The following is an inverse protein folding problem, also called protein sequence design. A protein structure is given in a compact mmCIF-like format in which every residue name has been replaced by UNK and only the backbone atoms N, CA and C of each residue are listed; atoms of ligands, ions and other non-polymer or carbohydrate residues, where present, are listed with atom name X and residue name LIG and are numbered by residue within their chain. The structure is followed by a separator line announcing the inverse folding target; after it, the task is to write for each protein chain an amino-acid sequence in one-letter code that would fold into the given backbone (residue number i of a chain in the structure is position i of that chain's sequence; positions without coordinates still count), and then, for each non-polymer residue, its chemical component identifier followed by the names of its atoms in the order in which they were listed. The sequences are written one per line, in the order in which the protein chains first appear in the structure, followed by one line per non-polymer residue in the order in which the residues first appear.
data_IF_310675664737
#
_entry.id   IF_310675664737
#
_cell.length_a   1.000
_cell.length_b   1.000
_cell.length_c   1.000
_cell.angle_alpha   90.00
_cell.angle_beta   90.00
_cell.angle_gamma   90.00
#
_symmetry.space_group_name_H-M   'P 1'
#
loop_
_entity.id
_entity.type
_entity.pdbx_description
1 polymer ?
#
# COMPACT_ATOMS: atom_id res chain seq x y z
N UNK A 1 27.85 -23.70 -43.02
CA UNK A 1 26.93 -24.13 -43.40
C UNK A 1 25.63 -25.45 -42.34
N UNK A 2 26.22 -24.97 -40.98
CA UNK A 2 25.26 -25.34 -40.00
C UNK A 2 24.75 -25.02 -38.85
N UNK A 3 24.90 -23.91 -39.00
CA UNK A 3 23.67 -22.85 -37.67
C UNK A 3 22.76 -22.07 -38.02
N UNK A 4 21.73 -22.53 -39.22
CA UNK A 4 20.31 -21.92 -39.45
C UNK A 4 19.60 -23.06 -39.33
N UNK A 5 19.91 -24.23 -38.73
CA UNK A 5 18.79 -25.65 -38.98
C UNK A 5 18.22 -25.65 -37.19
N UNK A 6 18.64 -24.82 -36.58
CA UNK A 6 18.29 -24.76 -34.97
C UNK A 6 17.11 -23.90 -35.01
N UNK A 7 17.07 -22.97 -35.50
CA UNK A 7 15.67 -22.10 -35.09
C UNK A 7 14.70 -22.17 -35.06
N UNK A 8 14.40 -23.30 -36.10
CA UNK A 8 13.07 -23.91 -37.28
C UNK A 8 12.75 -24.44 -36.07
N UNK A 9 13.57 -25.44 -35.73
CA UNK A 9 13.00 -26.66 -34.68
C UNK A 9 12.36 -26.43 -33.48
N UNK A 10 12.71 -25.10 -32.74
CA UNK A 10 12.30 -24.53 -31.84
C UNK A 10 10.75 -23.44 -31.87
N UNK A 11 10.33 -23.07 -33.14
CA UNK A 11 8.93 -22.70 -33.14
C UNK A 11 8.36 -23.77 -33.62
N UNK A 12 7.99 -24.84 -33.97
CA UNK A 12 7.61 -26.07 -34.07
C UNK A 12 7.08 -26.45 -33.01
N UNK A 13 7.79 -26.93 -31.99
CA UNK A 13 6.90 -27.20 -30.79
C UNK A 13 6.27 -26.34 -29.96
N UNK A 14 5.92 -24.93 -30.20
CA UNK A 14 5.43 -24.58 -29.58
C UNK A 14 3.61 -23.93 -29.99
N UNK A 15 3.32 -24.71 -31.47
CA UNK A 15 2.87 -24.84 -31.98
C UNK A 15 1.55 -25.84 -32.14
N UNK A 16 1.76 -27.23 -31.34
CA UNK A 16 1.52 -28.28 -31.49
C UNK A 16 0.94 -28.99 -30.16
N UNK A 17 1.07 -28.18 -29.09
CA UNK A 17 0.75 -28.38 -27.42
C UNK A 17 -0.92 -27.84 -27.10
N UNK A 18 -1.83 -26.82 -28.37
CA UNK A 18 -2.89 -26.57 -28.06
C UNK A 18 -4.15 -27.28 -28.65
N UNK A 19 -4.38 -28.21 -28.21
CA UNK A 19 -5.24 -29.41 -29.07
C UNK A 19 -5.83 -30.73 -27.83
N UNK A 20 -6.35 -29.91 -27.16
CA UNK A 20 -6.60 -30.98 -26.34
C UNK A 20 -7.67 -30.12 -25.55
N UNK A 21 -9.10 -30.76 -25.53
CA UNK A 21 -10.38 -30.66 -25.61
C UNK A 21 -10.57 -30.77 -23.81
N UNK A 22 -10.95 -30.26 -23.09
CA UNK A 22 -11.32 -30.17 -21.45
C UNK A 22 -12.45 -29.63 -21.42
N UNK A 23 -13.72 -30.22 -21.50
CA UNK A 23 -15.02 -29.78 -21.12
C UNK A 23 -14.84 -29.62 -19.47
N UNK A 24 -14.40 -28.47 -18.93
CA UNK A 24 -15.31 -28.43 -17.77
C UNK A 24 -16.14 -27.68 -17.40
N UNK A 25 -17.46 -28.19 -16.68
CA UNK A 25 -18.55 -27.29 -16.15
C UNK A 25 -17.65 -26.31 -14.79
N UNK A 26 -17.99 -25.05 -15.25
CA UNK A 26 -17.58 -24.30 -13.94
C UNK A 26 -17.70 -22.89 -14.60
N UNK A 27 -18.48 -21.96 -14.07
CA UNK A 27 -18.84 -20.37 -14.75
C UNK A 27 -17.47 -19.89 -14.30
N UNK A 28 -16.65 -19.24 -15.24
CA UNK A 28 -15.27 -18.80 -14.72
C UNK A 28 -15.97 -17.38 -14.60
N UNK A 29 -16.05 -16.87 -13.84
CA UNK A 29 -16.17 -14.87 -13.99
C UNK A 29 -14.67 -14.70 -14.46
N UNK A 30 -14.77 -14.33 -16.20
CA UNK A 30 -13.86 -13.99 -16.68
C UNK A 30 -13.47 -12.32 -16.23
N UNK A 31 -11.97 -12.40 -15.59
CA UNK A 31 -11.66 -11.38 -15.10
C UNK A 31 -11.19 -10.72 -16.66
N UNK A 32 -11.79 -9.61 -16.58
CA UNK A 32 -11.96 -8.58 -17.88
C UNK A 32 -10.56 -7.49 -17.38
N UNK A 33 -9.96 -8.23 -18.39
CA UNK A 33 -8.47 -7.84 -18.60
C UNK A 33 -9.00 -6.11 -18.69
N UNK A 34 -8.01 -5.63 -18.31
CA UNK A 34 -8.28 -4.05 -18.23
C UNK A 34 -7.08 -3.59 -19.14
N UNK A 35 -7.68 -3.17 -20.29
CA UNK A 35 -7.17 -2.61 -21.66
C UNK A 35 -7.16 -1.20 -21.27
N UNK A 36 -5.68 -0.41 -20.61
CA UNK A 36 -5.53 0.50 -20.13
C UNK A 36 -4.89 1.30 -21.74
N UNK A 37 -5.52 1.69 -22.53
CA UNK A 37 -5.45 2.61 -23.65
C UNK A 37 -6.13 3.90 -22.82
N UNK A 38 -4.73 4.97 -23.29
CA UNK A 38 -5.36 6.46 -22.84
C UNK A 38 -6.52 7.03 -23.51
N UNK A 39 -7.71 7.58 -23.09
CA UNK A 39 -8.95 7.60 -23.20
C UNK A 39 -8.43 9.31 -24.54
N UNK A 40 -9.46 9.38 -25.29
CA UNK A 40 -8.85 10.15 -26.57
C UNK A 40 -10.19 10.82 -26.44
N UNK A 41 -11.33 10.86 -25.52
CA UNK A 41 -12.33 11.14 -25.04
C UNK A 41 -12.37 12.03 -23.92
N UNK A 42 -12.40 13.31 -24.08
CA UNK A 42 -12.49 14.13 -22.83
C UNK A 42 -14.34 14.58 -22.30
N UNK A 43 -14.61 14.97 -21.27
CA UNK A 43 -13.88 14.29 -19.76
C UNK A 43 -13.57 12.67 -19.86
N UNK A 44 -12.63 12.61 -19.28
CA UNK A 44 -12.20 10.44 -19.18
C UNK A 44 -13.13 10.33 -18.72
N UNK A 45 -14.00 9.45 -19.48
CA UNK A 45 -14.98 8.52 -18.91
C UNK A 45 -14.75 7.11 -17.75
N UNK A 46 -13.24 7.51 -17.70
CA UNK A 46 -12.86 6.50 -16.27
C UNK A 46 -13.06 6.99 -15.24
N UNK A 47 -12.85 8.43 -14.89
CA UNK A 47 -12.77 9.56 -13.65
C UNK A 47 -14.57 10.17 -13.63
N UNK A 48 -15.22 9.17 -12.87
CA UNK A 48 -16.55 9.50 -12.60
C UNK A 48 -16.96 10.38 -11.27
N UNK A 49 -17.63 11.29 -11.55
CA UNK A 49 -18.11 12.46 -10.23
C UNK A 49 -19.27 11.76 -9.72
N UNK A 50 -19.26 11.33 -8.47
CA UNK A 50 -20.22 10.59 -7.64
C UNK A 50 -20.94 11.58 -6.72
N UNK A 51 -20.14 12.67 -6.65
CA UNK A 51 -20.95 13.85 -5.97
C UNK A 51 -20.21 15.29 -6.30
N UNK A 52 -21.29 15.97 -6.80
CA UNK A 52 -20.79 17.54 -7.17
C UNK A 52 -19.67 18.14 -6.48
N UNK A 53 -19.40 18.30 -5.47
CA UNK A 53 -18.15 18.73 -4.29
C UNK A 53 -16.81 18.57 -5.17
N UNK A 54 -16.46 16.96 -5.86
CA UNK A 54 -15.60 16.52 -6.88
C UNK A 54 -15.25 17.06 -7.90
N UNK A 55 -16.14 17.60 -8.74
CA UNK A 55 -16.19 18.20 -9.79
C UNK A 55 -14.78 19.48 -9.96
N UNK A 56 -14.59 20.18 -8.32
CA UNK A 56 -13.51 20.88 -8.63
C UNK A 56 -11.63 20.06 -8.50
N UNK A 57 -11.96 18.81 -8.47
CA UNK A 57 -10.50 18.33 -8.68
C UNK A 57 -10.27 17.74 -10.24
N UNK A 58 -11.86 17.84 -10.83
CA UNK A 58 -11.29 17.09 -12.25
C UNK A 58 -10.88 18.18 -13.48
N UNK A 59 -9.76 17.93 -13.92
CA UNK A 59 -9.35 18.83 -14.59
C UNK A 59 -9.93 17.95 -15.87
N UNK A 60 -10.40 19.30 -16.82
CA UNK A 60 -11.43 18.51 -18.16
C UNK A 60 -10.79 17.86 -18.69
N UNK A 61 -8.97 17.74 -19.02
CA UNK A 61 -8.35 17.39 -20.19
C UNK A 61 -7.67 16.26 -18.98
N UNK A 62 -7.88 16.04 -18.09
CA UNK A 62 -7.26 14.59 -17.65
C UNK A 62 -7.54 13.28 -17.72
N UNK A 63 -6.41 12.58 -17.85
CA UNK A 63 -6.84 11.21 -18.49
C UNK A 63 -6.50 10.15 -17.29
N UNK A 64 -7.00 9.28 -16.96
CA UNK A 64 -5.98 7.87 -16.08
C UNK A 64 -5.21 7.41 -16.80
N UNK A 65 -4.14 7.32 -16.57
CA UNK A 65 -3.04 6.49 -17.34
C UNK A 65 -2.48 5.88 -16.46
N UNK A 66 -1.93 4.53 -16.85
CA UNK A 66 -0.43 3.87 -16.67
C UNK A 66 0.56 4.10 -16.91
N UNK A 67 1.26 3.96 -15.27
CA UNK A 67 2.42 4.70 -15.21
C UNK A 67 3.63 3.62 -15.16
N UNK A 68 3.20 2.27 -14.87
CA UNK A 68 3.99 0.96 -14.98
C UNK A 68 3.52 -0.06 -14.40
N UNK A 69 4.10 -0.87 -14.87
CA UNK A 69 3.47 -2.70 -15.43
C UNK A 69 4.84 -3.52 -14.00
N UNK A 70 4.31 -4.48 -14.29
CA UNK A 70 5.29 -5.78 -14.24
C UNK A 70 5.63 -5.68 -12.36
N UNK A 71 5.05 -5.53 -11.35
CA UNK A 71 3.99 -5.67 -10.20
C UNK A 71 3.82 -6.39 -9.75
N UNK A 72 3.54 -7.34 -9.21
CA UNK A 72 2.79 -8.25 -8.75
C UNK A 72 1.73 -7.84 -7.77
N UNK A 73 2.31 -7.10 -6.83
CA UNK A 73 1.68 -6.54 -5.76
C UNK A 73 1.57 -5.23 -5.25
N UNK A 74 1.27 -3.69 -6.27
CA UNK A 74 1.51 -2.13 -5.71
C UNK A 74 0.86 -2.10 -4.27
N UNK A 75 1.85 -1.23 -3.61
CA UNK A 75 1.21 -1.00 -2.36
C UNK A 75 2.08 0.13 -1.56
N UNK A 76 1.23 1.21 -0.51
CA UNK A 76 1.88 1.56 0.42
C UNK A 76 2.64 3.32 -0.56
N UNK A 77 1.89 3.75 -1.46
CA UNK A 77 2.32 4.94 -2.72
C UNK A 77 2.74 6.07 -1.48
N UNK A 78 3.81 6.26 -2.08
CA UNK A 78 4.40 7.75 -1.31
C UNK A 78 4.81 8.50 -2.47
N UNK A 79 3.96 10.37 -2.27
CA UNK A 79 4.92 11.13 -3.75
C UNK A 79 6.18 11.64 -2.57
N UNK A 80 7.05 11.96 -3.39
CA UNK A 80 8.38 13.44 -2.65
C UNK A 80 8.32 14.22 -3.91
N UNK A 81 7.45 15.58 -3.38
CA UNK A 81 7.30 16.68 -4.13
C UNK A 81 8.78 17.30 -4.76
N UNK A 82 9.88 16.91 -3.62
CA UNK A 82 10.92 18.01 -3.70
C UNK A 82 12.07 17.02 -4.92
N UNK A 83 11.53 16.09 -4.91
CA UNK A 83 12.59 15.31 -5.94
C UNK A 83 11.33 14.90 -7.22
N UNK A 84 9.93 15.25 -7.41
CA UNK A 84 9.05 14.77 -8.37
C UNK A 84 9.21 13.29 -8.64
N UNK A 85 8.94 12.24 -7.95
CA UNK A 85 9.19 10.87 -7.73
C UNK A 85 8.24 10.67 -6.71
N UNK A 86 7.67 9.55 -7.36
CA UNK A 86 6.69 8.33 -6.64
C UNK A 86 7.36 7.17 -6.26
N UNK A 87 7.70 6.51 -4.73
CA UNK A 87 8.14 5.44 -4.23
C UNK A 87 6.78 4.27 -4.25
N UNK A 88 6.49 3.45 -4.57
CA UNK A 88 6.00 2.13 -4.21
C UNK A 88 6.49 0.70 -3.67
N UNK A 89 5.56 0.11 -2.95
CA UNK A 89 6.32 -1.15 -2.49
C UNK A 89 5.64 -2.14 -3.63
N UNK A 90 6.55 -2.81 -4.23
CA UNK A 90 5.87 -4.21 -5.11
C UNK A 90 6.53 -5.35 -3.81
N UNK A 91 5.42 -5.86 -3.08
CA UNK A 91 5.50 -6.48 -1.73
C UNK A 91 6.10 -8.11 -2.12
N UNK A 92 5.48 -8.63 -2.94
CA UNK A 92 6.19 -10.56 -3.04
C UNK A 92 7.55 -10.56 -4.26
N UNK A 93 7.88 -9.39 -4.80
CA UNK A 93 8.80 -9.62 -5.36
C UNK A 93 10.01 -8.61 -4.65
N UNK A 94 9.48 -8.50 -3.29
CA UNK A 94 10.76 -7.61 -2.92
C UNK A 94 11.28 -6.90 -2.66
N UNK A 95 10.50 -5.76 -3.42
CA UNK A 95 11.24 -4.32 -3.80
C UNK A 95 10.79 -3.27 -3.92
N UNK A 96 11.31 -1.72 -3.73
CA UNK A 96 10.41 -0.98 -3.95
C UNK A 96 10.71 -0.55 -5.12
N UNK A 97 9.34 0.30 -5.95
CA UNK A 97 9.81 0.85 -7.23
C UNK A 97 9.61 2.10 -6.95
N UNK A 98 10.53 2.93 -7.80
CA UNK A 98 10.25 4.48 -8.34
C UNK A 98 9.85 4.79 -9.54
N UNK A 99 8.70 5.69 -10.12
CA UNK A 99 8.02 6.21 -10.85
C UNK A 99 9.18 7.93 -10.42
N UNK A 100 9.79 8.22 -12.22
CA UNK A 100 10.45 9.92 -11.91
C UNK A 100 9.46 10.30 -13.00
N UNK A 101 8.79 11.54 -12.08
CA UNK A 101 7.78 12.32 -13.10
C UNK A 101 8.36 13.12 -14.52
N UNK A 102 10.08 13.26 -14.09
CA UNK A 102 10.26 14.37 -14.78
C UNK A 102 10.87 13.68 -16.84
N UNK A 103 11.04 12.42 -15.97
CA UNK A 103 11.49 11.36 -17.31
C UNK A 103 10.66 10.55 -17.51
N UNK A 104 9.43 10.17 -16.98
CA UNK A 104 8.64 9.11 -16.95
C UNK A 104 9.24 7.89 -17.07
N UNK A 105 10.55 7.85 -16.11
CA UNK A 105 10.78 6.18 -16.14
C UNK A 105 10.31 5.51 -14.75
N UNK A 106 10.53 4.21 -15.22
CA UNK A 106 10.21 3.42 -14.01
C UNK A 106 10.75 2.20 -13.57
N UNK A 107 11.38 2.04 -12.59
CA UNK A 107 12.58 1.40 -12.22
C UNK A 107 12.78 0.70 -10.64
N UNK A 108 13.67 0.07 -10.35
CA UNK A 108 13.84 -0.80 -9.11
C UNK A 108 14.80 0.67 -8.35
N UNK A 109 14.14 0.54 -7.00
CA UNK A 109 14.37 2.12 -6.09
C UNK A 109 15.40 1.26 -5.13
N UNK A 110 14.64 0.09 -4.05
CA UNK A 110 15.27 -0.86 -3.40
C UNK A 110 14.64 -2.11 -3.51
N UNK A 111 15.95 -3.07 -3.76
CA UNK A 111 15.76 -4.22 -3.51
C UNK A 111 17.08 -5.37 -3.06
N UNK A 112 17.04 -6.12 -1.67
CA UNK A 112 15.50 -5.80 -0.70
C UNK A 112 14.87 -5.23 -0.70
N UNK A 113 13.90 -5.11 -0.19
CA UNK A 113 13.16 -4.74 0.28
C UNK A 113 12.40 -5.04 2.10
N UNK A 114 12.62 -5.96 1.95
CA UNK A 114 12.32 -6.93 3.36
C UNK A 114 10.70 -6.89 3.47
N UNK A 115 9.79 -6.91 2.22
CA UNK A 115 8.72 -7.04 2.04
C UNK A 115 7.88 -5.70 2.28
N UNK A 116 8.70 -4.65 2.68
CA UNK A 116 8.04 -3.46 2.22
C UNK A 116 6.77 -3.43 2.49
N UNK A 117 5.32 -2.80 2.82
CA UNK A 117 4.64 -2.25 2.27
C UNK A 117 4.16 -0.80 2.22
N UNK A 118 3.63 -0.42 3.90
CA UNK A 118 3.45 1.11 3.51
C UNK A 118 4.63 2.04 3.67
N UNK A 119 4.19 2.89 2.87
CA UNK A 119 5.49 4.04 2.93
C UNK A 119 5.41 4.91 3.06
N UNK A 120 5.77 5.85 3.74
CA UNK A 120 5.18 7.53 4.41
C UNK A 120 6.97 8.64 4.47
N UNK A 121 6.26 10.05 4.14
CA UNK A 121 7.11 10.73 4.06
C UNK A 121 7.53 11.11 4.93
N UNK A 122 8.57 11.50 6.42
CA UNK A 122 8.64 11.87 7.69
C UNK A 122 8.68 13.80 7.26
N UNK A 123 8.63 14.42 8.40
CA UNK A 123 8.63 15.64 8.11
C UNK A 123 10.17 16.48 7.61
N UNK A 124 11.14 15.92 7.85
CA UNK A 124 12.53 16.07 6.90
C UNK A 124 12.48 15.41 5.97
N UNK A 125 11.36 14.46 4.82
CA UNK A 125 11.23 14.33 3.83
C UNK A 125 12.16 12.90 3.45
N UNK A 126 12.74 12.52 4.79
CA UNK A 126 13.33 10.84 4.73
C UNK A 126 12.18 9.81 4.69
N UNK A 127 12.51 8.93 3.65
CA UNK A 127 11.40 7.96 3.17
C UNK A 127 11.67 7.11 5.41
N UNK A 128 9.82 6.55 5.50
CA UNK A 128 9.52 5.77 6.34
C UNK A 128 9.31 4.38 5.88
N UNK A 129 9.23 3.19 6.13
CA UNK A 129 8.40 1.77 5.24
C UNK A 129 7.99 0.72 7.00
N UNK A 130 6.74 0.03 6.38
CA UNK A 130 6.63 -0.96 7.03
C UNK A 130 7.09 -1.93 6.38
N UNK A 131 8.00 -2.80 7.42
CA UNK A 131 8.85 -3.95 6.60
C UNK A 131 7.98 -5.45 7.03
N UNK A 132 7.44 -6.25 6.41
CA UNK A 132 6.96 -7.16 7.07
C UNK A 132 7.80 -8.37 7.26
N UNK A 133 8.55 -8.86 6.46
CA UNK A 133 10.14 -9.93 6.89
C UNK A 133 10.65 -9.38 8.07
N UNK A 134 11.14 -8.34 8.43
CA UNK A 134 11.69 -8.39 9.53
C UNK A 134 11.05 -7.66 10.91
N UNK A 135 9.38 -7.58 10.80
CA UNK A 135 8.49 -7.67 11.71
C UNK A 135 9.38 -5.35 11.98
N UNK A 136 9.39 -4.71 11.39
CA UNK A 136 9.55 -3.56 11.92
C UNK A 136 9.54 -1.95 11.11
N UNK A 137 9.54 -0.90 11.81
CA UNK A 137 9.33 0.31 11.09
C UNK A 137 10.61 0.81 10.93
N UNK A 138 11.21 1.14 9.86
CA UNK A 138 12.71 1.91 9.13
C UNK A 138 12.48 3.02 8.56
N UNK A 139 13.80 3.84 9.02
CA UNK A 139 13.76 5.33 8.39
C UNK A 139 15.04 5.32 7.33
N UNK A 140 14.94 5.78 6.28
CA UNK A 140 15.84 6.27 4.93
C UNK A 140 16.58 7.05 5.77
N UNK A 141 18.35 7.21 6.37
CA UNK A 141 18.49 8.74 6.51
C UNK A 141 19.27 8.88 4.63
N UNK A 142 19.37 10.18 5.21
CA UNK A 142 19.83 11.37 3.77
C UNK A 142 21.25 10.54 3.57
N UNK A 143 22.31 9.26 4.07
CA UNK A 143 23.14 9.16 3.51
C UNK A 143 22.86 7.60 3.04
N UNK A 144 21.05 7.15 2.71
CA UNK A 144 21.28 6.03 2.54
C UNK A 144 21.38 5.02 3.54
N UNK A 145 21.60 4.87 4.50
CA UNK A 145 21.58 4.08 5.92
C UNK A 145 20.03 3.61 6.37
N UNK A 146 19.81 2.75 6.88
CA UNK A 146 18.31 2.16 7.34
C UNK A 146 18.42 2.07 8.97
N UNK A 147 17.43 3.02 9.59
CA UNK A 147 17.63 3.18 10.71
C UNK A 147 16.59 2.34 11.37
N UNK A 148 16.64 1.76 12.18
CA UNK A 148 15.64 0.99 13.02
C UNK A 148 14.40 2.23 14.06
N UNK A 149 13.40 2.17 13.48
CA UNK A 149 12.23 3.19 14.58
C UNK A 149 11.57 2.23 15.74
N UNK A 150 10.86 0.49 15.14
CA UNK A 150 10.50 0.04 15.88
C UNK A 150 10.36 -1.15 15.62
N UNK A 151 11.04 -2.42 16.74
CA UNK A 151 10.58 -3.85 15.61
C UNK A 151 10.08 -4.55 16.98
N UNK A 152 9.64 -4.04 18.07
CA UNK A 152 9.20 -4.36 19.21
C UNK A 152 8.24 -3.95 20.34
N UNK A 153 7.07 -3.96 21.03
CA UNK A 153 6.39 -3.56 21.96
C UNK A 153 6.43 -4.06 23.45
N UNK A 154 7.11 -4.17 24.22
CA UNK A 154 6.56 -4.76 25.53
C UNK A 154 7.56 -6.23 25.60
N UNK A 155 8.40 -5.84 25.12
CA UNK A 155 9.58 -6.83 24.93
C UNK A 155 9.11 -7.97 23.82
N UNK A 156 7.76 -7.97 23.12
CA UNK A 156 7.34 -8.50 22.12
C UNK A 156 7.43 -8.22 20.77
N UNK A 157 7.68 -8.97 19.77
CA UNK A 157 7.73 -8.59 17.92
C UNK A 157 6.81 -7.98 17.58
N UNK A 158 6.40 -6.81 17.12
CA UNK A 158 5.64 -6.37 15.96
C UNK A 158 4.86 -7.55 15.31
N UNK A 159 3.86 -7.63 15.14
CA UNK A 159 3.41 -8.54 14.18
C UNK A 159 3.90 -8.14 12.55
N UNK A 160 2.84 -7.41 11.72
CA UNK A 160 3.84 -7.35 10.51
C UNK A 160 2.94 -5.82 10.46
N UNK A 161 3.68 -4.39 10.23
CA UNK A 161 3.48 -3.30 10.26
C UNK A 161 2.77 -2.93 9.30
N UNK A 162 1.60 -2.35 8.49
CA UNK A 162 0.99 -2.62 7.57
C UNK A 162 1.18 -0.95 6.57
N UNK A 163 0.32 0.16 7.32
CA UNK A 163 0.13 1.33 7.08
C UNK A 163 0.84 2.49 7.75
N UNK A 164 1.48 3.44 7.81
CA UNK A 164 2.04 4.52 8.15
C UNK A 164 2.19 5.64 7.77
N UNK A 165 1.80 6.67 8.55
CA UNK A 165 1.82 8.13 8.77
C UNK A 165 2.35 8.70 9.56
N UNK A 166 3.61 10.12 8.97
CA UNK A 166 4.36 11.15 9.80
C UNK A 166 3.04 12.31 10.27
N UNK A 167 2.76 12.71 11.84
CA UNK A 167 2.45 13.77 12.15
C UNK A 167 3.09 14.79 12.10
N UNK A 168 2.55 16.03 12.17
CA UNK A 168 3.14 17.43 11.95
C UNK A 168 4.01 17.49 13.26
N UNK A 169 4.43 17.41 14.30
CA UNK A 169 4.44 17.00 15.48
C UNK A 169 6.12 16.03 15.63
N UNK A 170 5.86 15.31 14.40
CA UNK A 170 7.08 14.30 13.98
C UNK A 170 6.78 13.33 14.69
N UNK A 171 5.78 12.90 15.54
CA UNK A 171 5.38 11.54 15.98
C UNK A 171 4.78 10.69 14.18
N UNK A 172 5.51 9.40 14.30
CA UNK A 172 4.67 8.32 13.39
C UNK A 172 3.65 7.47 13.91
N UNK A 173 2.65 7.27 13.13
CA UNK A 173 1.87 5.89 13.33
C UNK A 173 1.89 5.36 12.58
N UNK A 174 1.62 3.68 12.93
CA UNK A 174 1.25 2.73 11.96
C UNK A 174 0.36 1.78 12.44
N UNK A 175 -0.37 1.21 11.72
CA UNK A 175 -1.14 -0.54 11.85
C UNK A 175 -0.04 -1.35 12.03
N UNK A 176 -0.35 -2.49 12.58
CA UNK A 176 0.06 -3.77 12.94
C UNK A 176 -0.84 -4.78 12.84
N UNK A 177 -1.43 -5.65 11.58
CA UNK A 177 -2.04 -6.55 11.24
C UNK A 177 -0.92 -7.73 11.28
N UNK A 178 -1.34 -9.23 11.32
CA UNK A 178 -0.93 -10.04 10.95
C UNK A 178 -0.63 -9.91 9.52
N UNK A 179 -1.04 -9.76 8.55
CA UNK A 179 -1.15 -9.78 7.44
C UNK A 179 0.36 -10.32 6.60
N UNK A 180 0.87 -9.75 6.84
CA UNK A 180 2.48 -10.33 6.31
C UNK A 180 3.19 -11.20 7.20
N UNK A 181 2.36 -11.73 7.90
CA UNK A 181 3.25 -13.17 9.05
C UNK A 181 2.03 -14.44 8.36
N UNK A 182 0.76 -14.18 8.05
CA UNK A 182 -0.55 -14.95 7.61
C UNK A 182 0.34 -16.03 6.88
N UNK A 183 0.90 -16.03 5.93
CA UNK A 183 1.91 -16.60 4.88
C UNK A 183 3.51 -16.65 4.57
N UNK A 184 4.03 -17.09 3.55
CA UNK A 184 5.33 -16.92 2.80
C UNK A 184 5.58 -15.82 1.43
N UNK A 185 4.47 -15.55 1.25
CA UNK A 185 4.45 -14.21 -0.31
C UNK A 185 4.86 -12.74 -0.06
N UNK A 186 4.43 -12.56 1.10
CA UNK A 186 4.74 -11.22 1.97
C UNK A 186 5.55 -10.54 3.05
N UNK A 187 6.08 -12.10 3.43
CA UNK A 187 6.93 -12.08 4.71
C UNK A 187 7.02 -13.82 5.13
N UNK A 188 7.48 -13.93 6.33
CA UNK A 188 7.49 -15.46 6.48
C UNK A 188 6.30 -15.33 7.67
N UNK A 189 5.93 -16.72 7.86
CA UNK A 189 4.74 -17.42 8.23
C UNK A 189 5.17 -17.13 9.96
N UNK A 190 4.76 -16.46 10.45
CA UNK A 190 4.77 -16.46 12.60
C UNK A 190 3.36 -16.21 12.64
N UNK A 191 3.55 -16.82 14.35
CA UNK A 191 2.22 -16.45 15.24
C UNK A 191 2.55 -15.15 15.42
N UNK A 192 1.13 -14.38 15.73
CA UNK A 192 0.70 -12.98 16.17
C UNK A 192 1.66 -13.45 17.81
N UNK A 193 2.23 -12.34 18.02
CA UNK A 193 2.68 -12.20 19.60
C UNK A 193 2.41 -11.13 20.44
N UNK A 194 1.78 -9.93 19.35
CA UNK A 194 0.82 -8.75 20.29
C UNK A 194 -0.65 -9.09 19.42
N UNK A 195 -1.83 -8.50 20.09
CA UNK A 195 -3.13 -8.12 19.32
C UNK A 195 -2.59 -7.27 18.17
N UNK A 196 -3.70 -7.00 17.15
CA UNK A 196 -3.76 -6.48 16.11
C UNK A 196 -3.80 -4.88 16.81
N UNK A 197 -3.11 -4.15 16.34
CA UNK A 197 -2.91 -2.47 17.41
C UNK A 197 -2.45 -1.54 16.15
N UNK A 198 -2.71 -0.34 16.75
CA UNK A 198 -2.37 1.05 16.12
C UNK A 198 -1.06 1.37 17.24
N UNK A 199 -0.29 1.58 16.68
CA UNK A 199 0.48 2.77 17.56
C UNK A 199 1.36 3.54 17.12
N UNK A 200 2.05 4.31 17.73
CA UNK A 200 2.43 6.16 17.77
C UNK A 200 3.80 5.82 18.05
N UNK A 201 5.14 6.04 17.53
CA UNK A 201 6.24 6.64 18.00
C UNK A 201 6.44 7.64 18.46
N UNK A 202 6.74 8.08 19.40
CA UNK A 202 7.06 9.75 19.65
C UNK A 202 8.19 10.21 19.09
N UNK A 203 8.54 11.63 18.91
CA UNK A 203 9.80 12.12 18.37
C UNK A 203 10.94 11.38 19.53
N UNK A 204 10.87 11.54 20.71
CA UNK A 204 11.92 11.09 21.19
C UNK A 204 12.37 9.12 21.14
N UNK A 205 11.41 9.01 20.54
CA UNK A 205 11.73 7.26 20.03
C UNK A 205 10.87 6.37 21.07
N UNK A 206 10.05 6.46 21.98
CA UNK A 206 9.07 6.26 22.66
C UNK A 206 8.13 5.53 21.91
N UNK A 207 7.76 4.02 21.98
CA UNK A 207 6.60 3.59 21.33
C UNK A 207 5.24 3.36 22.29
N UNK A 208 4.35 3.79 22.17
CA UNK A 208 2.91 3.74 22.93
C UNK A 208 2.11 3.02 21.45
N UNK A 209 1.23 2.39 22.66
CA UNK A 209 -0.12 1.42 22.25
C UNK A 209 -1.25 2.79 21.85
N UNK A 210 -1.78 3.05 20.71
CA UNK A 210 -2.91 3.68 20.37
C UNK A 210 -4.28 2.74 20.51
N UNK A 211 -4.38 1.72 20.11
CA UNK A 211 -5.57 0.67 20.33
C UNK A 211 -5.55 -0.31 19.91
N UNK A 212 -6.22 -1.25 20.29
CA UNK A 212 -6.43 -2.70 19.98
C UNK A 212 -7.74 -3.48 20.27
N UNK A 213 -8.88 -2.28 19.48
CA UNK A 213 -9.82 -2.57 19.53
C UNK A 213 -10.50 -2.73 17.98
N UNK A 214 -9.38 -3.18 17.13
CA UNK A 214 -9.85 -3.19 15.77
C UNK A 214 -9.48 -4.28 15.16
N UNK A 215 -9.88 -5.21 14.16
CA UNK A 215 -9.52 -6.63 14.02
C UNK A 215 -9.19 -6.29 12.38
N UNK A 216 -7.55 -6.93 11.85
CA UNK A 216 -6.79 -5.91 11.29
C UNK A 216 -6.82 -4.86 10.81
N UNK A 217 -6.19 -3.79 11.62
CA UNK A 217 -6.02 -2.15 11.57
C UNK A 217 -5.35 -2.07 9.89
N UNK A 218 -5.35 -1.16 8.99
CA UNK A 218 -5.15 -1.51 7.63
C UNK A 218 -4.59 -0.03 7.70
N UNK A 219 -4.90 0.89 6.38
CA UNK A 219 -5.10 1.89 5.96
C UNK A 219 -5.29 3.18 6.99
N UNK A 220 -4.42 4.13 7.20
CA UNK A 220 -4.66 5.28 8.24
C UNK A 220 -4.15 6.52 7.67
N UNK A 221 -4.98 7.74 7.91
CA UNK A 221 -4.13 9.23 7.16
C UNK A 221 -4.80 9.87 8.43
N UNK A 222 -4.43 10.87 8.81
CA UNK A 222 -4.69 12.28 9.60
C UNK A 222 -6.03 12.86 8.89
N UNK A 223 -6.96 13.88 9.39
CA UNK A 223 -7.78 15.00 8.77
C UNK A 223 -6.51 15.92 8.49
N UNK A 224 -6.92 16.52 7.34
CA UNK A 224 -5.82 17.94 7.62
C UNK A 224 -5.24 19.01 8.77
N UNK A 225 -6.39 19.01 9.43
CA UNK A 225 -5.87 19.63 10.93
C UNK A 225 -5.16 18.91 11.90
N UNK A 226 -5.17 17.64 11.52
CA UNK A 226 -4.70 16.72 12.75
C UNK A 226 -5.23 16.58 13.86
N UNK A 227 -6.70 16.73 13.82
CA UNK A 227 -7.70 16.45 14.96
C UNK A 227 -8.40 15.09 14.81
N UNK A 228 -8.36 14.70 13.46
CA UNK A 228 -9.00 13.72 13.53
C UNK A 228 -8.17 12.89 13.15
N UNK A 229 -8.20 11.13 13.31
CA UNK A 229 -7.48 10.04 12.59
C UNK A 229 -8.32 9.00 12.08
N UNK A 230 -8.87 8.58 10.77
CA UNK A 230 -9.03 7.38 9.84
C UNK A 230 -8.29 6.13 9.78
N UNK A 231 -8.76 4.99 10.53
CA UNK A 231 -8.37 4.06 10.18
C UNK A 231 -9.22 2.83 9.89
N UNK A 232 -8.85 2.03 9.07
CA UNK A 232 -9.66 0.87 8.18
C UNK A 232 -9.63 0.04 8.95
N UNK A 233 -10.51 -0.83 9.53
CA UNK A 233 -10.74 -2.06 9.72
C UNK A 233 -10.36 -3.35 8.80
N UNK A 234 -9.44 -3.72 8.98
CA UNK A 234 -9.93 -4.65 6.82
C UNK A 234 -9.82 -5.90 7.06
N UNK A 235 -10.58 -6.49 8.61
CA UNK A 235 -11.39 -7.86 8.83
C UNK A 235 -12.42 -7.26 9.60
N UNK A 236 -12.92 -6.53 9.60
CA UNK A 236 -14.20 -5.76 10.43
C UNK A 236 -15.77 -6.93 9.50
N UNK A 237 -16.83 -7.29 10.45
CA UNK A 237 -17.61 -8.09 9.88
C UNK A 237 -19.03 -7.42 9.73
N UNK A 238 -19.77 -7.41 9.32
CA UNK A 238 -19.80 -8.29 7.50
C UNK A 238 -18.97 -7.49 6.67
N UNK A 239 -18.55 -6.17 6.68
CA UNK A 239 -18.62 -5.26 5.74
C UNK A 239 -16.79 -4.70 6.68
N UNK A 240 -15.73 -4.19 5.24
CA UNK A 240 -14.97 -3.53 6.22
C UNK A 240 -15.31 -2.03 6.45
N UNK A 241 -14.88 -1.50 7.31
CA UNK A 241 -15.09 -0.16 7.84
C UNK A 241 -13.87 1.10 8.20
N UNK A 242 -14.06 2.29 7.63
CA UNK A 242 -13.28 3.41 8.18
C UNK A 242 -13.92 4.17 9.45
N UNK A 243 -13.34 3.68 10.72
CA UNK A 243 -13.48 4.70 11.63
C UNK A 243 -12.74 6.05 11.68
N UNK A 244 -13.25 6.89 12.19
CA UNK A 244 -12.92 7.79 12.81
C UNK A 244 -12.70 8.32 14.25
N UNK A 245 -11.67 8.72 14.46
CA UNK A 245 -11.44 9.33 15.85
C UNK A 245 -10.85 10.91 16.00
N UNK A 246 -11.51 11.23 17.41
CA UNK A 246 -10.98 12.44 17.67
C UNK A 246 -9.21 12.12 18.29
N UNK A 247 -8.37 12.94 18.00
CA UNK A 247 -7.01 12.32 18.33
C UNK A 247 -6.37 13.95 19.67
N UNK A 248 -6.64 13.26 20.72
CA UNK A 248 -6.01 13.92 21.68
C UNK A 248 -4.95 13.76 21.93
N UNK A 249 -3.96 14.20 23.05
CA UNK A 249 -2.66 14.27 23.92
C UNK A 249 -1.98 12.38 23.82
N UNK A 250 -0.65 12.97 22.99
CA UNK A 250 0.16 11.51 22.62
C UNK A 250 -0.18 10.72 21.69
N UNK A 251 -0.55 9.20 22.40
CA UNK A 251 -1.08 8.25 21.69
C UNK A 251 -2.68 8.24 22.24
N UNK A 252 -3.61 9.00 22.32
CA UNK A 252 -4.95 8.65 23.16
C UNK A 252 -5.72 9.18 22.15
N UNK A 253 -7.01 8.17 21.70
CA UNK A 253 -8.24 8.56 20.57
C UNK A 253 -9.14 8.78 21.66
N UNK A 254 -10.38 9.01 21.27
CA UNK A 254 -11.65 9.46 21.67
C UNK A 254 -12.91 9.58 20.55
N UNK A 255 -13.84 9.32 21.10
CA UNK A 255 -15.05 9.26 20.27
C UNK A 255 -15.31 8.64 18.45
N UNK A 256 -14.67 6.98 18.99
CA UNK A 256 -14.85 6.33 17.39
C UNK A 256 -16.23 6.42 16.93
N UNK A 257 -16.42 6.71 15.80
CA UNK A 257 -17.51 6.44 14.66
C UNK A 257 -17.45 6.13 13.72
N UNK A 258 -18.71 5.42 13.09
CA UNK A 258 -18.48 4.93 11.37
C UNK A 258 -17.96 5.78 10.63
N UNK A 259 -16.89 6.19 9.94
CA UNK A 259 -17.30 7.12 8.98
C UNK A 259 -17.85 6.58 7.80
N UNK A 260 -17.12 5.36 6.79
CA UNK A 260 -17.67 4.53 5.71
C UNK A 260 -17.55 2.77 6.59
N UNK A 261 -19.31 2.64 5.51
CA UNK A 261 -19.36 1.78 5.65
C UNK A 261 -19.32 0.86 4.26
N UNK A 262 -18.25 -0.34 4.44
CA UNK A 262 -18.34 -0.72 2.77
C UNK A 262 -18.87 -1.81 2.54
N UNK A 263 -20.10 -1.75 2.36
CA UNK A 263 -20.85 -2.57 2.00
C UNK A 263 -21.11 -2.67 0.27
N UNK A 264 -20.42 -2.45 -0.41
CA UNK A 264 -20.58 -2.29 -2.06
C UNK A 264 -19.49 -3.70 -2.16
N UNK A 265 -19.38 -3.72 -3.87
CA UNK A 265 -18.25 -4.42 -4.05
C UNK A 265 -16.94 -4.03 -4.23
N UNK A 266 -16.02 -4.67 -4.11
CA UNK A 266 -14.50 -4.42 -3.33
C UNK A 266 -14.46 -4.25 -2.20
N UNK A 267 -12.84 -3.88 -1.65
CA UNK A 267 -12.44 -3.80 -0.25
C UNK A 267 -11.69 -2.57 -0.19
N UNK A 268 -11.54 -2.05 0.51
CA UNK A 268 -10.80 -0.58 1.51
C UNK A 268 -9.91 -1.16 1.88
N UNK A 269 -8.59 -0.36 1.59
CA UNK A 269 -7.79 -0.73 2.00
C UNK A 269 -6.60 0.44 2.40
N UNK A 270 -4.98 0.44 2.16
CA UNK A 270 -4.72 1.71 2.43
C UNK A 270 -5.16 2.68 1.56
N UNK A 271 -5.62 4.36 1.91
CA UNK A 271 -6.07 5.33 1.54
C UNK A 271 -4.99 6.73 1.81
N UNK A 272 -5.56 7.68 1.43
CA UNK A 272 -4.95 8.94 1.40
C UNK A 272 -6.09 10.05 1.69
N UNK A 273 -5.69 11.29 2.47
CA UNK A 273 -6.62 12.40 2.51
C UNK A 273 -5.95 14.12 2.10
N UNK A 274 -6.81 14.33 1.08
CA UNK A 274 -5.82 15.31 0.75
C UNK A 274 -6.28 17.11 1.97
N UNK A 275 -6.01 17.84 1.05
CA UNK A 275 -5.98 19.43 1.80
C UNK A 275 -7.71 20.02 1.72
N UNK A 276 -8.68 19.31 1.38
CA UNK A 276 -10.04 19.58 1.70
C UNK A 276 -10.83 18.97 2.43
#
# INVERSE_FOLDING_TARGET
MQEQQGASARRAFLKTAAGGTLAALGGTAAAQAFDFKPSQRYPDPAVQVLDPSFGKYRIYSSTVEQLGTGMRWAEGPVWFGDGRYLLVSDIPNNRIMRFDEATGSFGVFRQPSNFSNGLARDRQGRLLACEHLTRRITRTEYDGRITVLADSFNGKKLNSPNDIVCKSDGSIWFTDPPFGIAGNWEGDKAASELPHSVYRIAPDGKIALVTADLNGPNGLAFSPDEKKLYIVEGRAQPHRVIWSYDVGSGASLSNKTRLVDANGPGSIDGFKVDGD
#
